data_IF_187940799450
#
_entry.id   IF_187940799450
#
_cell.length_a   1.000
_cell.length_b   1.000
_cell.length_c   1.000
_cell.angle_alpha   90.00
_cell.angle_beta   90.00
_cell.angle_gamma   90.00
#
_symmetry.space_group_name_H-M   'P 1'
#
loop_
_entity.id
_entity.type
_entity.pdbx_description
1 polymer ?
#
# COMPACT_ATOMS: atom_id res chain seq x y z
N UNK A 1 -59.95 22.66 38.60
CA UNK A 1 -59.96 21.00 38.12
C UNK A 1 -57.90 21.17 37.70
N UNK A 2 -57.29 22.26 38.03
CA UNK A 2 -56.24 22.15 37.49
C UNK A 2 -54.45 21.65 38.64
N UNK A 3 -55.23 21.50 39.65
CA UNK A 3 -54.13 21.49 40.77
C UNK A 3 -53.78 19.78 40.54
N UNK A 4 -54.60 18.69 40.73
CA UNK A 4 -54.04 17.56 40.31
C UNK A 4 -53.25 17.27 39.10
N UNK A 5 -53.54 17.45 37.90
CA UNK A 5 -52.44 17.48 36.75
C UNK A 5 -51.07 18.08 36.70
N UNK A 6 -51.18 19.76 37.84
CA UNK A 6 -50.00 20.29 37.98
C UNK A 6 -48.94 18.96 38.77
N UNK A 7 -50.02 19.00 39.87
CA UNK A 7 -49.10 17.59 40.90
C UNK A 7 -48.20 16.59 39.85
N UNK A 8 -49.34 15.41 39.11
CA UNK A 8 -48.79 14.82 38.21
C UNK A 8 -47.79 15.19 37.61
N UNK A 9 -47.78 16.37 36.94
CA UNK A 9 -46.58 17.08 35.96
C UNK A 9 -45.50 17.37 36.55
N UNK A 10 -45.28 17.21 37.92
CA UNK A 10 -44.40 17.76 38.65
C UNK A 10 -43.51 16.44 39.18
N UNK A 11 -44.57 15.50 39.71
CA UNK A 11 -43.98 14.16 39.72
C UNK A 11 -43.21 13.41 38.60
N UNK A 12 -43.94 13.44 37.47
CA UNK A 12 -43.18 13.38 36.38
C UNK A 12 -41.80 13.74 36.00
N UNK A 13 -41.56 15.09 36.13
CA UNK A 13 -40.42 16.19 35.91
C UNK A 13 -39.43 15.67 37.17
N UNK A 14 -39.70 15.19 38.09
CA UNK A 14 -39.17 14.70 39.32
C UNK A 14 -38.61 13.42 38.66
N UNK A 15 -39.55 12.60 38.35
CA UNK A 15 -39.04 11.27 38.14
C UNK A 15 -38.40 10.99 36.48
N UNK A 16 -38.21 12.24 35.71
CA UNK A 16 -37.36 12.57 34.46
C UNK A 16 -35.90 12.98 34.84
N UNK A 17 -36.29 13.83 35.94
CA UNK A 17 -34.90 14.06 36.35
C UNK A 17 -34.05 13.34 36.59
N UNK A 18 -34.25 12.27 37.54
CA UNK A 18 -33.59 11.39 38.63
C UNK A 18 -33.09 10.63 37.22
N UNK A 19 -33.17 10.35 36.03
CA UNK A 19 -32.31 9.64 35.28
C UNK A 19 -31.16 9.67 34.83
N UNK A 20 -31.27 11.23 34.13
CA UNK A 20 -29.83 11.83 33.99
C UNK A 20 -28.78 11.85 34.80
N UNK A 21 -29.40 12.38 36.16
CA UNK A 21 -28.64 11.71 37.42
C UNK A 21 -28.35 10.74 37.76
N UNK A 22 -28.68 9.82 37.24
CA UNK A 22 -28.15 8.14 37.68
C UNK A 22 -27.44 8.27 36.19
N UNK A 23 -27.50 8.53 35.27
CA UNK A 23 -26.42 8.32 33.92
C UNK A 23 -25.71 8.68 34.43
N UNK A 24 -25.05 10.40 34.46
CA UNK A 24 -23.88 11.01 34.90
C UNK A 24 -23.12 10.22 35.88
N UNK A 25 -23.34 9.63 37.10
CA UNK A 25 -23.08 9.16 38.22
C UNK A 25 -22.19 8.03 37.15
N UNK A 26 -23.10 6.73 36.61
CA UNK A 26 -22.59 5.98 36.11
C UNK A 26 -21.34 6.30 35.05
N UNK A 27 -21.48 7.88 34.26
CA UNK A 27 -20.55 7.53 33.56
C UNK A 27 -19.20 8.19 34.21
N UNK A 28 -19.63 8.94 35.30
CA UNK A 28 -18.35 9.45 36.34
C UNK A 28 -17.73 8.51 36.68
N UNK A 29 -18.02 7.17 37.57
CA UNK A 29 -17.31 5.98 37.47
C UNK A 29 -17.15 4.95 36.70
N UNK A 30 -17.41 5.30 35.34
CA UNK A 30 -17.04 4.86 34.07
C UNK A 30 -15.23 5.73 33.96
N UNK A 31 -15.80 6.85 33.79
CA UNK A 31 -14.43 7.39 33.47
C UNK A 31 -12.89 7.33 34.85
N UNK A 32 -13.56 7.25 36.07
CA UNK A 32 -12.97 7.04 37.54
C UNK A 32 -12.06 5.66 36.89
N UNK A 33 -12.60 4.69 36.47
CA UNK A 33 -12.51 3.49 36.53
C UNK A 33 -11.42 3.66 34.88
N UNK A 34 -11.60 3.74 33.81
CA UNK A 34 -10.72 4.37 32.48
C UNK A 34 -9.29 4.78 33.08
N UNK A 35 -9.74 5.96 34.37
CA UNK A 35 -8.35 6.56 34.39
C UNK A 35 -7.29 5.80 35.72
N UNK A 36 -7.97 4.83 36.41
CA UNK A 36 -7.25 4.05 36.84
C UNK A 36 -6.87 3.16 35.94
N UNK A 37 -7.25 2.21 35.28
CA UNK A 37 -6.65 1.23 34.35
C UNK A 37 -5.96 2.05 33.21
N UNK A 38 -5.74 3.00 32.64
CA UNK A 38 -5.15 3.93 32.02
C UNK A 38 -3.14 3.88 33.04
N UNK A 39 -3.64 4.48 34.69
CA UNK A 39 -2.66 4.58 35.24
C UNK A 39 -2.39 3.16 35.10
N UNK A 40 -2.46 2.13 35.78
CA UNK A 40 -2.31 0.76 35.73
C UNK A 40 -0.99 0.73 34.26
N UNK A 41 -1.86 0.85 33.19
CA UNK A 41 -1.28 0.17 32.22
C UNK A 41 -0.07 0.97 32.05
N UNK A 42 0.06 2.14 32.16
CA UNK A 42 1.45 2.98 32.36
C UNK A 42 2.40 2.97 33.00
N UNK A 43 2.08 2.34 34.33
CA UNK A 43 3.03 1.73 35.37
C UNK A 43 3.35 0.56 35.13
N UNK A 44 2.60 -0.35 33.70
CA UNK A 44 3.16 -1.64 33.72
C UNK A 44 4.25 -1.57 32.22
N UNK A 45 4.28 -0.55 31.55
CA UNK A 45 4.98 0.05 30.28
C UNK A 45 6.59 0.16 31.00
N UNK A 46 7.21 -0.99 30.01
CA UNK A 46 8.54 -1.04 30.97
C UNK A 46 9.15 0.37 30.48
N UNK A 47 10.12 0.79 32.11
CA UNK A 47 10.67 2.23 31.81
C UNK A 47 12.21 2.11 30.94
N UNK A 48 12.52 2.24 29.81
CA UNK A 48 13.99 1.77 29.29
C UNK A 48 14.94 2.52 29.83
N UNK A 49 15.72 2.37 30.23
CA UNK A 49 17.33 3.37 30.23
C UNK A 49 18.02 3.66 29.83
N UNK A 50 18.35 4.66 29.47
CA UNK A 50 18.71 5.19 28.36
C UNK A 50 19.72 4.47 27.38
N UNK A 51 20.53 3.42 28.09
CA UNK A 51 21.24 2.90 27.37
C UNK A 51 20.40 1.48 26.66
N UNK A 52 19.20 1.08 27.37
CA UNK A 52 18.18 0.01 26.58
C UNK A 52 17.61 0.62 25.52
N UNK A 53 17.42 1.78 25.67
CA UNK A 53 16.86 2.87 24.40
C UNK A 53 17.95 2.80 23.44
N UNK A 54 19.21 2.95 23.82
CA UNK A 54 20.19 2.90 21.99
C UNK A 54 20.45 1.36 21.53
N UNK A 55 19.99 0.38 23.05
CA UNK A 55 20.68 -1.08 22.40
C UNK A 55 19.39 -1.14 21.58
N UNK A 56 17.95 -0.82 22.49
CA UNK A 56 16.53 -0.62 21.36
C UNK A 56 17.30 -0.21 20.23
N UNK A 57 17.06 0.90 19.66
CA UNK A 57 17.19 1.38 18.83
C UNK A 57 18.11 0.60 17.10
N UNK A 58 19.19 0.30 18.22
CA UNK A 58 20.14 -0.69 17.51
C UNK A 58 19.88 -2.32 16.57
N UNK A 59 18.65 -2.46 17.75
CA UNK A 59 18.03 -3.88 17.40
C UNK A 59 16.88 -4.06 17.19
N UNK A 60 16.26 -3.00 16.96
CA UNK A 60 14.87 -2.64 16.08
C UNK A 60 15.41 -1.64 14.72
N UNK A 61 16.16 -2.63 13.93
CA UNK A 61 16.17 -2.60 12.85
C UNK A 61 14.34 -2.05 12.25
N UNK A 62 13.60 -1.76 13.07
CA UNK A 62 11.83 -0.86 12.54
C UNK A 62 12.37 -0.03 11.75
N UNK A 63 11.87 -0.33 10.58
CA UNK A 63 12.04 0.97 9.83
C UNK A 63 11.34 2.00 10.97
N UNK A 64 12.31 3.62 10.72
CA UNK A 64 12.04 4.64 12.10
C UNK A 64 10.53 4.55 11.61
N UNK A 65 9.45 4.51 12.24
CA UNK A 65 8.13 5.26 12.34
C UNK A 65 8.64 6.75 12.83
N UNK A 66 8.80 7.40 11.40
CA UNK A 66 8.35 8.84 11.24
C UNK A 66 6.99 9.07 11.76
N UNK A 67 7.22 9.72 12.89
CA UNK A 67 5.93 9.98 13.27
C UNK A 67 5.52 11.21 12.32
N UNK A 68 4.82 11.18 11.30
CA UNK A 68 3.90 11.61 10.18
C UNK A 68 3.11 12.82 11.28
N UNK A 69 3.72 13.87 11.42
CA UNK A 69 3.16 15.32 11.59
C UNK A 69 2.33 15.48 10.47
N UNK A 70 1.45 16.48 11.09
CA UNK A 70 0.26 16.01 10.26
C UNK A 70 0.46 17.53 9.10
N UNK A 71 1.51 17.86 8.98
CA UNK A 71 2.23 19.29 8.35
C UNK A 71 2.98 19.48 7.56
N UNK A 72 3.57 17.55 7.39
CA UNK A 72 4.72 17.68 5.98
C UNK A 72 3.74 16.65 5.42
N UNK A 73 2.92 17.60 4.08
CA UNK A 73 2.81 16.65 2.94
C UNK A 73 3.79 16.10 2.06
N UNK A 74 5.23 16.39 2.27
CA UNK A 74 6.09 15.83 1.27
C UNK A 74 6.22 14.78 2.08
N UNK A 75 5.95 14.42 3.68
CA UNK A 75 6.58 12.85 4.29
C UNK A 75 5.30 11.66 3.36
N UNK A 76 4.14 12.01 3.15
CA UNK A 76 3.18 11.12 3.14
C UNK A 76 3.29 10.88 1.77
N UNK A 77 3.83 12.01 0.62
CA UNK A 77 4.20 11.61 -0.21
C UNK A 77 5.02 10.45 -0.96
N UNK A 78 6.11 10.79 0.03
CA UNK A 78 7.51 9.71 -0.29
C UNK A 78 7.31 8.48 0.67
N UNK A 79 6.23 8.40 1.46
CA UNK A 79 5.85 7.17 2.06
C UNK A 79 5.00 6.28 1.20
N UNK A 80 3.85 6.95 0.24
CA UNK A 80 3.34 5.91 -0.91
C UNK A 80 4.09 5.94 -2.35
N UNK A 81 5.21 6.92 -2.71
CA UNK A 81 5.57 6.89 -3.99
C UNK A 81 5.98 5.55 -4.23
N UNK A 82 6.53 3.98 -3.42
CA UNK A 82 7.25 3.57 -3.79
C UNK A 82 5.52 2.66 -4.50
N UNK A 83 4.81 2.43 -3.99
CA UNK A 83 3.87 2.05 -3.95
C UNK A 83 2.88 2.60 -5.44
N UNK A 84 3.26 3.65 -5.47
CA UNK A 84 2.33 4.08 -7.25
C UNK A 84 3.63 4.26 -8.03
N UNK A 85 4.25 4.29 -7.90
CA UNK A 85 5.43 3.58 -8.98
C UNK A 85 5.55 2.38 -9.17
N UNK A 86 5.12 1.85 -8.46
CA UNK A 86 5.02 0.18 -8.95
C UNK A 86 3.68 -0.10 -9.88
N UNK A 87 2.59 0.91 -9.66
CA UNK A 87 1.75 0.68 -10.22
C UNK A 87 1.70 0.95 -11.06
N UNK A 88 2.28 2.32 -11.30
CA UNK A 88 2.90 3.21 -12.79
C UNK A 88 2.85 2.19 -13.79
N UNK A 89 4.72 1.26 -12.99
CA UNK A 89 5.33 0.29 -14.02
C UNK A 89 4.17 -0.34 -14.13
N UNK A 90 3.40 -1.18 -13.58
CA UNK A 90 2.26 -2.15 -13.80
C UNK A 90 1.53 -1.64 -15.14
N UNK A 91 0.66 -0.83 -14.46
CA UNK A 91 -0.09 -0.07 -15.55
C UNK A 91 0.77 0.53 -17.08
N UNK A 92 1.69 0.93 -17.30
CA UNK A 92 2.56 1.03 -18.41
C UNK A 92 2.77 -0.24 -19.09
N UNK A 93 3.13 -1.43 -18.60
CA UNK A 93 3.15 -2.34 -18.82
C UNK A 93 1.72 -3.06 -19.43
N UNK A 94 0.85 -2.60 -19.20
CA UNK A 94 -0.57 -3.27 -19.47
C UNK A 94 -1.30 -2.81 -20.81
N UNK A 95 -0.69 -1.36 -20.49
CA UNK A 95 -1.47 -0.64 -21.40
C UNK A 95 -0.40 -0.38 -22.86
N UNK A 96 0.94 -1.10 -22.54
CA UNK A 96 1.98 -1.28 -24.13
C UNK A 96 1.36 -2.35 -24.61
N UNK A 97 0.91 -3.64 -23.66
CA UNK A 97 0.41 -5.15 -24.50
C UNK A 97 -1.26 -4.73 -25.21
N UNK A 98 -2.06 -3.96 -24.80
CA UNK A 98 -2.84 -3.62 -25.28
C UNK A 98 -3.06 -2.97 -26.98
N UNK A 99 -1.68 -2.21 -27.26
CA UNK A 99 -1.26 -1.64 -28.53
C UNK A 99 -0.25 -2.54 -29.06
N UNK A 100 0.60 -3.34 -28.47
CA UNK A 100 1.69 -3.92 -29.12
C UNK A 100 0.59 -5.96 -28.68
N UNK A 101 1.53 -6.48 -29.79
CA UNK A 101 0.95 -7.95 -29.75
C UNK A 101 1.65 -8.47 -29.28
N UNK A 102 1.18 -9.39 -28.45
CA UNK A 102 2.21 -10.24 -27.58
C UNK A 102 2.90 -11.13 -27.65
N UNK A 103 2.41 -12.20 -28.91
CA UNK A 103 3.37 -12.62 -29.69
C UNK A 103 3.08 -12.37 -31.29
N UNK A 104 4.21 -12.07 -32.14
CA UNK A 104 4.24 -12.20 -33.73
C UNK A 104 4.00 -13.02 -34.31
N UNK A 105 2.77 -13.45 -35.07
CA UNK A 105 2.45 -14.83 -36.12
C UNK A 105 3.35 -14.55 -36.82
N UNK A 106 4.45 -14.19 -37.64
CA UNK A 106 5.58 -14.13 -38.38
C UNK A 106 6.60 -15.02 -37.54
N UNK A 107 7.00 -14.89 -36.50
CA UNK A 107 7.97 -15.37 -35.70
C UNK A 107 7.26 -17.18 -35.27
N UNK A 108 6.03 -17.33 -34.95
CA UNK A 108 5.74 -18.09 -34.81
C UNK A 108 5.34 -19.45 -35.98
N UNK A 109 5.10 -18.44 -36.89
CA UNK A 109 4.45 -19.17 -38.50
C UNK A 109 6.18 -19.41 -38.80
N UNK A 110 7.18 -19.16 -38.86
CA UNK A 110 8.48 -19.38 -39.52
C UNK A 110 8.86 -20.31 -38.63
N UNK A 111 8.78 -21.19 -37.97
CA UNK A 111 8.92 -22.38 -37.45
C UNK A 111 10.40 -22.15 -36.79
N UNK A 112 10.48 -20.91 -35.89
CA UNK A 112 11.75 -20.62 -34.70
C UNK A 112 11.40 -21.36 -33.54
N UNK A 113 12.76 -21.60 -32.91
CA UNK A 113 12.15 -21.79 -31.25
C UNK A 113 11.22 -20.89 -30.82
N UNK A 114 10.58 -22.21 -30.04
CA UNK A 114 9.69 -21.01 -28.67
C UNK A 114 9.25 -19.86 -28.07
N UNK A 115 11.07 -20.20 -27.32
CA UNK A 115 11.86 -19.27 -26.86
C UNK A 115 12.13 -17.87 -27.65
N UNK A 116 12.72 -18.11 -28.22
CA UNK A 116 13.45 -16.87 -29.41
C UNK A 116 12.58 -16.27 -30.40
N UNK A 117 11.15 -17.04 -30.34
CA UNK A 117 9.91 -16.23 -31.21
C UNK A 117 9.14 -15.57 -29.90
N UNK A 118 9.28 -15.60 -28.49
CA UNK A 118 8.52 -15.12 -27.53
C UNK A 118 9.57 -14.10 -26.91
N UNK A 119 10.84 -14.17 -27.18
CA UNK A 119 12.06 -12.69 -26.78
C UNK A 119 12.23 -12.02 -27.63
N UNK A 120 11.97 -12.44 -28.99
CA UNK A 120 11.69 -11.54 -30.71
C UNK A 120 10.26 -10.64 -30.37
N UNK A 121 9.21 -11.24 -29.16
CA UNK A 121 7.82 -10.38 -29.67
C UNK A 121 8.12 -9.42 -27.91
N UNK A 122 8.98 -9.90 -27.05
CA UNK A 122 9.22 -9.34 -26.02
C UNK A 122 9.86 -7.71 -26.40
N UNK A 123 10.44 -7.75 -26.83
CA UNK A 123 11.92 -6.60 -27.11
C UNK A 123 11.27 -5.54 -27.61
N UNK A 124 10.06 -5.40 -28.40
CA UNK A 124 9.57 -4.22 -28.57
C UNK A 124 9.09 -3.62 -27.53
N UNK A 125 7.97 -4.18 -26.55
CA UNK A 125 7.44 -4.07 -25.39
C UNK A 125 8.65 -3.41 -24.11
N UNK A 126 10.18 -4.42 -24.01
CA UNK A 126 11.19 -3.70 -23.39
C UNK A 126 11.50 -2.76 -23.80
N UNK A 127 11.29 -1.95 -25.04
CA UNK A 127 11.89 -0.60 -25.62
C UNK A 127 10.96 0.42 -24.94
N UNK A 128 10.04 0.17 -25.29
CA UNK A 128 8.75 1.12 -24.42
C UNK A 128 8.81 1.02 -22.91
N UNK A 129 9.48 -0.22 -21.89
CA UNK A 129 9.44 0.09 -20.82
C UNK A 129 10.38 0.97 -20.73
N UNK A 130 11.90 0.57 -21.53
CA UNK A 130 12.97 1.84 -21.12
C UNK A 130 12.66 3.01 -21.12
N UNK A 131 11.81 3.62 -22.36
CA UNK A 131 11.01 4.67 -22.45
C UNK A 131 10.23 5.45 -21.23
N UNK A 132 9.60 4.09 -20.61
CA UNK A 132 8.60 4.70 -19.75
C UNK A 132 9.46 4.52 -18.11
N UNK A 133 10.26 4.15 -17.92
CA UNK A 133 11.56 4.02 -16.89
C UNK A 133 12.55 5.52 -17.09
N UNK A 134 12.67 5.43 -18.01
CA UNK A 134 13.64 6.58 -18.52
C UNK A 134 12.63 8.29 -18.26
N UNK A 135 11.53 7.95 -18.30
CA UNK A 135 10.87 9.39 -18.24
C UNK A 135 9.94 9.38 -16.96
N UNK A 136 9.40 8.38 -15.78
CA UNK A 136 9.52 8.51 -14.53
C UNK A 136 10.57 8.79 -13.59
N UNK A 137 11.76 8.56 -13.98
CA UNK A 137 12.97 8.52 -13.75
C UNK A 137 13.13 9.91 -13.48
N UNK A 138 13.39 10.81 -15.36
CA UNK A 138 13.58 12.15 -15.06
C UNK A 138 12.29 13.14 -14.39
N UNK A 139 10.74 12.32 -14.26
CA UNK A 139 9.90 13.12 -13.39
C UNK A 139 10.63 13.25 -11.95
N UNK A 140 10.53 12.18 -11.76
CA UNK A 140 10.81 12.03 -10.24
C UNK A 140 12.27 13.17 -9.55
N UNK A 141 13.30 12.60 -10.18
CA UNK A 141 14.11 13.64 -9.95
C UNK A 141 14.25 15.28 -10.68
N UNK A 142 14.05 15.20 -11.28
CA UNK A 142 13.80 17.03 -12.23
C UNK A 142 12.92 17.81 -11.95
N UNK A 143 11.32 16.80 -11.86
CA UNK A 143 10.34 18.10 -11.66
C UNK A 143 9.52 17.90 -10.10
N UNK A 144 9.44 16.59 -9.57
CA UNK A 144 9.07 16.08 -8.32
C UNK A 144 9.97 16.62 -7.18
N UNK A 145 11.29 16.55 -7.43
CA UNK A 145 12.66 17.23 -6.55
C UNK A 145 12.25 15.94 -5.03
N UNK A 146 12.14 15.19 -5.08
CA UNK A 146 12.33 14.02 -4.30
C UNK A 146 13.97 14.04 -4.40
N UNK A 147 14.57 13.96 -2.99
CA UNK A 147 15.81 13.80 -2.83
C UNK A 147 16.04 12.35 -2.64
N UNK A 148 16.41 11.97 -4.02
CA UNK A 148 16.80 10.04 -3.96
C UNK A 148 18.02 10.12 -3.60
N UNK A 149 18.20 9.07 -2.59
CA UNK A 149 19.71 8.63 -2.07
C UNK A 149 20.45 8.51 -2.52
N UNK A 150 20.24 7.33 -3.65
CA UNK A 150 20.74 6.43 -4.72
C UNK A 150 19.95 6.79 -6.56
N UNK A 151 20.31 7.87 -6.81
CA UNK A 151 19.55 8.31 -8.50
C UNK A 151 19.75 7.27 -9.50
N UNK A 152 20.80 6.61 -9.81
CA UNK A 152 21.43 5.57 -10.50
C UNK A 152 20.60 3.96 -9.95
N UNK A 153 20.45 3.42 -8.68
CA UNK A 153 19.89 2.69 -8.70
C UNK A 153 18.44 2.73 -8.45
N UNK A 154 17.91 3.64 -8.44
CA UNK A 154 16.64 3.70 -8.91
C UNK A 154 16.26 3.79 -9.97
N UNK A 155 16.61 4.03 -11.10
CA UNK A 155 16.75 3.68 -12.41
C UNK A 155 17.16 2.59 -12.78
N UNK A 156 17.89 1.86 -12.05
CA UNK A 156 17.92 0.43 -12.09
C UNK A 156 16.98 -0.55 -11.48
N UNK A 157 15.99 0.31 -10.32
CA UNK A 157 15.12 -0.52 -9.90
C UNK A 157 14.32 -0.18 -10.90
N UNK A 158 13.42 1.12 -11.13
CA UNK A 158 12.31 1.07 -12.23
C UNK A 158 12.34 0.24 -13.70
N UNK A 159 13.48 0.03 -13.98
CA UNK A 159 14.25 -0.52 -15.42
C UNK A 159 13.84 -1.96 -14.75
N UNK A 160 14.33 -2.59 -14.55
CA UNK A 160 14.00 -3.92 -13.63
C UNK A 160 13.12 -4.40 -13.53
N UNK A 161 11.83 -3.47 -12.29
CA UNK A 161 10.56 -3.55 -12.68
C UNK A 161 9.78 -3.11 -13.35
N UNK A 162 9.80 -2.75 -14.20
CA UNK A 162 9.41 -2.46 -15.95
C UNK A 162 9.82 -3.43 -16.53
N UNK A 163 10.63 -4.07 -16.81
CA UNK A 163 11.29 -5.57 -17.50
C UNK A 163 10.56 -6.70 -16.66
N UNK A 164 10.60 -6.98 -15.83
CA UNK A 164 9.46 -7.74 -15.24
C UNK A 164 7.92 -7.71 -15.12
N UNK A 165 7.69 -6.37 -15.38
CA UNK A 165 5.93 -6.51 -15.65
C UNK A 165 5.77 -6.54 -17.13
N UNK A 166 6.63 -6.00 -17.63
CA UNK A 166 6.40 -6.30 -19.10
C UNK A 166 6.05 -7.77 -19.53
N UNK A 167 6.88 -8.72 -18.88
CA UNK A 167 7.10 -9.89 -19.07
C UNK A 167 5.79 -10.82 -18.42
N UNK A 168 5.22 -10.35 -17.55
CA UNK A 168 4.31 -10.61 -16.61
C UNK A 168 3.03 -10.63 -17.65
N UNK A 169 2.94 -9.32 -18.11
CA UNK A 169 1.57 -9.22 -18.53
C UNK A 169 1.80 -9.14 -20.52
N UNK A 170 2.91 -9.69 -20.63
CA UNK A 170 2.83 -10.33 -21.90
C UNK A 170 2.44 -11.87 -21.53
N UNK A 171 2.80 -12.53 -21.07
CA UNK A 171 2.80 -13.77 -21.02
C UNK A 171 0.88 -14.55 -20.70
N UNK A 172 0.71 -13.44 -19.30
CA UNK A 172 -1.11 -13.74 -19.50
C UNK A 172 -1.80 -13.36 -21.09
N UNK A 173 -1.11 -12.19 -21.30
CA UNK A 173 -1.86 -11.54 -22.95
C UNK A 173 -1.91 -12.60 -24.17
N UNK A 174 -0.10 -13.89 -23.91
CA UNK A 174 -0.20 -14.97 -24.61
C UNK A 174 -0.86 -16.20 -24.40
N UNK A 175 -0.93 -16.26 -23.19
CA UNK A 175 -1.80 -17.61 -23.46
C UNK A 175 -3.32 -17.26 -23.13
N UNK A 176 -3.56 -15.98 -22.38
CA UNK A 176 -5.36 -16.67 -22.40
C UNK A 176 -5.82 -15.62 -23.58
N UNK A 177 -5.04 -14.77 -24.37
CA UNK A 177 -5.30 -13.81 -25.35
C UNK A 177 -5.35 -12.34 -24.91
N UNK A 178 -5.69 -11.56 -26.00
CA UNK A 178 -5.47 -10.26 -26.18
C UNK A 178 -6.34 -9.41 -25.19
N UNK A 179 -8.11 -10.09 -25.32
CA UNK A 179 -9.34 -9.62 -24.82
C UNK A 179 -9.25 -10.13 -23.42
N UNK A 180 -9.04 -11.36 -22.89
CA UNK A 180 -9.15 -12.11 -21.78
C UNK A 180 -8.02 -11.68 -20.85
N UNK A 181 -6.80 -11.66 -21.57
CA UNK A 181 -5.59 -11.26 -21.02
C UNK A 181 -5.89 -9.66 -20.47
N UNK A 182 -6.78 -8.64 -20.67
CA UNK A 182 -6.86 -7.53 -20.23
C UNK A 182 -7.59 -7.09 -19.50
N UNK A 183 -8.26 -8.04 -18.61
CA UNK A 183 -9.13 -8.40 -17.81
C UNK A 183 -8.43 -8.75 -16.98
N UNK A 184 -7.94 -9.89 -16.79
CA UNK A 184 -6.95 -10.58 -16.29
C UNK A 184 -5.56 -9.72 -15.75
N UNK A 185 -5.28 -8.81 -16.04
CA UNK A 185 -3.99 -8.01 -16.08
C UNK A 185 -4.60 -6.98 -15.29
N UNK A 186 -5.70 -6.40 -15.23
CA UNK A 186 -6.50 -5.63 -14.33
C UNK A 186 -7.12 -6.18 -13.01
N UNK A 187 -7.53 -7.45 -13.31
CA UNK A 187 -7.85 -8.28 -11.71
C UNK A 187 -6.14 -8.61 -10.83
N UNK A 188 -5.01 -9.13 -12.01
CA UNK A 188 -3.90 -8.93 -11.13
C UNK A 188 -3.84 -7.64 -10.40
N UNK A 189 -3.44 -6.39 -11.31
CA UNK A 189 -3.53 -5.25 -10.77
C UNK A 189 -4.27 -4.87 -9.54
N UNK A 190 -5.46 -5.19 -9.51
CA UNK A 190 -6.17 -4.60 -7.93
C UNK A 190 -5.41 -5.37 -7.05
N UNK A 191 -5.49 -6.87 -7.32
CA UNK A 191 -4.88 -8.04 -6.38
C UNK A 191 -3.33 -7.65 -5.71
N UNK A 192 -2.68 -7.07 -6.60
CA UNK A 192 -1.02 -7.24 -6.07
C UNK A 192 -1.17 -6.00 -5.42
N UNK A 193 -2.40 -4.76 -5.68
CA UNK A 193 -2.38 -3.68 -4.65
C UNK A 193 -2.66 -3.67 -3.40
N UNK A 194 -3.47 -4.54 -3.70
CA UNK A 194 -3.79 -5.09 -2.16
C UNK A 194 -2.73 -6.18 -1.48
N UNK A 195 -2.30 -7.07 -1.98
CA UNK A 195 -1.36 -7.81 -1.48
C UNK A 195 -0.02 -7.14 -1.24
N UNK A 196 0.37 -5.88 -1.73
CA UNK A 196 1.86 -5.88 -1.79
C UNK A 196 2.47 -5.12 -0.51
N UNK A 197 1.60 -4.87 0.50
CA UNK A 197 1.83 -4.20 1.57
C UNK A 197 2.23 -2.87 1.66
N UNK A 198 2.15 -2.50 0.28
CA UNK A 198 1.74 -1.09 0.33
C UNK A 198 0.75 0.50 0.62
N UNK A 199 -0.44 -0.13 0.88
CA UNK A 199 -1.27 0.61 1.15
C UNK A 199 -2.00 -0.08 2.57
N UNK A 200 -1.78 -1.37 3.15
CA UNK A 200 -2.46 -1.79 4.45
C UNK A 200 -1.13 -2.65 4.83
N UNK A 201 -0.71 -2.92 6.35
CA UNK A 201 0.23 -4.09 6.55
C UNK A 201 -0.45 -5.46 6.67
N UNK A 202 0.59 -5.73 6.08
CA UNK A 202 0.66 -7.28 5.59
C UNK A 202 -0.40 -8.57 6.77
N UNK A 203 -0.09 -7.99 8.05
CA UNK A 203 -0.79 -8.47 9.14
C UNK A 203 -1.93 -8.38 9.31
N UNK A 204 -2.69 -7.49 9.19
CA UNK A 204 -4.19 -7.22 9.21
C UNK A 204 -4.54 -7.80 7.52
N UNK A 205 -3.73 -8.44 6.74
CA UNK A 205 -4.30 -8.64 5.39
C UNK A 205 -4.92 -10.55 5.86
N UNK A 206 -6.25 -10.70 5.13
CA UNK A 206 -6.61 -12.20 5.03
C UNK A 206 -5.61 -12.94 5.12
N UNK A 207 -5.74 -14.26 5.11
CA UNK A 207 -4.46 -15.19 5.11
C UNK A 207 -4.20 -15.73 3.67
N UNK A 208 -5.68 -15.78 2.70
CA UNK A 208 -5.23 -15.45 1.10
C UNK A 208 -4.38 -14.60 0.24
N UNK A 209 -4.62 -13.46 0.96
CA UNK A 209 -3.56 -12.40 0.45
C UNK A 209 -2.50 -11.97 1.48
N UNK A 210 -2.10 -12.52 1.80
CA UNK A 210 -1.12 -12.97 2.87
C UNK A 210 -0.28 -13.93 1.76
N UNK A 211 -0.91 -15.19 1.33
CA UNK A 211 -0.06 -16.41 0.85
C UNK A 211 -0.05 -15.44 -0.68
N UNK A 212 -0.26 -14.87 -1.30
CA UNK A 212 -0.29 -13.85 -2.15
C UNK A 212 0.79 -13.00 -2.41
N UNK A 213 0.91 -12.20 -1.19
CA UNK A 213 1.81 -11.37 -0.80
C UNK A 213 3.31 -12.09 -0.87
N UNK A 214 3.59 -13.41 -0.75
CA UNK A 214 4.59 -14.20 -0.68
C UNK A 214 5.06 -14.54 -2.20
N UNK A 215 4.52 -14.25 -3.29
CA UNK A 215 4.58 -14.18 -4.86
C UNK A 215 4.40 -12.83 -5.67
N UNK A 216 4.12 -12.01 -4.98
CA UNK A 216 3.60 -10.96 -5.61
C UNK A 216 4.76 -9.99 -5.99
N UNK A 217 4.59 -9.61 -7.56
CA UNK A 217 6.32 -8.69 -7.77
C UNK A 217 6.15 -7.44 -7.55
N UNK A 218 4.59 -7.22 -7.07
CA UNK A 218 4.60 -6.02 -6.56
C UNK A 218 5.19 -5.49 -5.26
N UNK A 219 5.04 -6.41 -4.42
CA UNK A 219 5.71 -6.42 -2.86
C UNK A 219 7.26 -6.37 -3.29
N UNK A 220 7.80 -7.21 -4.19
CA UNK A 220 9.26 -7.27 -4.12
C UNK A 220 9.40 -5.51 -5.18
N UNK A 221 8.97 -5.03 -5.91
CA UNK A 221 9.04 -3.63 -6.59
C UNK A 221 8.86 -2.44 -5.42
N UNK A 222 7.45 -2.84 -4.70
CA UNK A 222 7.41 -1.48 -3.31
C UNK A 222 8.61 -1.65 -2.95
N UNK A 223 9.34 -2.90 -2.00
CA UNK A 223 10.14 -2.91 -1.16
C UNK A 223 11.34 -2.68 -1.97
N UNK A 224 11.65 -2.97 -2.99
CA UNK A 224 13.17 -1.95 -3.55
C UNK A 224 12.85 -0.73 -3.68
N UNK A 225 12.01 0.10 -4.32
CA UNK A 225 11.77 1.27 -4.14
C UNK A 225 11.96 2.30 -2.90
N UNK A 226 11.11 1.56 -1.77
CA UNK A 226 11.33 1.57 -0.53
C UNK A 226 13.16 1.58 -0.45
N UNK A 227 13.93 0.85 -0.48
CA UNK A 227 15.29 1.20 -0.22
C UNK A 227 16.13 2.18 -1.44
N UNK A 228 15.74 2.47 -2.41
CA UNK A 228 16.37 3.76 -3.80
C UNK A 228 15.71 5.04 -2.93
N UNK A 229 14.57 5.20 -2.35
CA UNK A 229 14.10 6.97 -1.93
C UNK A 229 14.32 6.76 -0.90
#
# INVERSE_FOLDING_TARGET
GGAPALRHGLVELDTGSQTPSGGLSELDSGAGELSLRLRGAADDVPRWSGDALDAGSLSAATPATRELSAHDMTTFGTVLAPLFLSLAMFMGATVTWMVLRPLQRRAVDSGTAPFRAVLASYLPGLVVGTGQTLLVWAVITWLVGIDVAHPALLLLALWLTSAVFMALTQAVNAVVGATAGRVINLVLMGLQLVSSGGLYPVETQPAFLRWVHTWDPMTFSVNLFRHTI
#
